data_IF_562587057344
#
_entry.id   IF_562587057344
#
_cell.length_a   1.000
_cell.length_b   1.000
_cell.length_c   1.000
_cell.angle_alpha   90.00
_cell.angle_beta   90.00
_cell.angle_gamma   90.00
#
_symmetry.space_group_name_H-M   'P 1'
#
loop_
_entity.id
_entity.type
_entity.pdbx_description
1 polymer ?
#
# COMPACT_ATOMS: atom_id res chain seq x y z
N UNK A 1 10.13 -34.41 -21.97
CA UNK A 1 9.28 -33.53 -20.68
C UNK A 1 10.13 -33.40 -19.58
N UNK A 2 11.26 -34.25 -19.33
CA UNK A 2 11.91 -34.08 -17.83
C UNK A 2 13.20 -32.46 -17.99
N UNK A 3 13.07 -32.49 -19.19
CA UNK A 3 14.13 -31.49 -19.46
C UNK A 3 12.79 -29.73 -19.17
N UNK A 4 12.41 -29.76 -19.58
CA UNK A 4 11.26 -28.81 -19.68
C UNK A 4 10.60 -27.91 -17.97
N UNK A 5 10.33 -29.04 -16.96
CA UNK A 5 10.23 -29.00 -15.74
C UNK A 5 11.68 -29.06 -14.79
N UNK A 6 12.80 -29.11 -15.34
CA UNK A 6 14.01 -28.66 -14.49
C UNK A 6 14.45 -27.62 -14.94
N UNK A 7 14.16 -26.86 -16.56
CA UNK A 7 14.47 -25.47 -16.56
C UNK A 7 13.59 -24.48 -15.57
N UNK A 8 12.14 -25.35 -15.37
CA UNK A 8 11.02 -24.17 -14.43
C UNK A 8 11.57 -24.05 -13.32
N UNK A 9 12.08 -25.07 -13.10
CA UNK A 9 12.69 -25.39 -11.49
C UNK A 9 13.97 -24.49 -11.01
N UNK A 10 14.93 -24.79 -11.57
CA UNK A 10 15.85 -23.42 -11.78
C UNK A 10 15.49 -21.81 -11.91
N UNK A 11 14.45 -21.16 -12.43
CA UNK A 11 13.72 -20.34 -12.38
C UNK A 11 12.79 -19.60 -11.17
N UNK A 12 12.60 -20.54 -10.70
CA UNK A 12 12.01 -20.53 -9.31
C UNK A 12 13.01 -19.98 -8.11
N UNK A 13 14.03 -20.86 -8.20
CA UNK A 13 15.35 -20.78 -7.02
C UNK A 13 16.12 -19.18 -7.60
N UNK A 14 15.73 -18.61 -8.60
CA UNK A 14 16.46 -17.82 -8.44
C UNK A 14 15.88 -16.20 -8.04
N UNK A 15 14.82 -15.97 -7.61
CA UNK A 15 13.84 -15.00 -7.22
C UNK A 15 14.41 -15.10 -5.48
N UNK A 16 15.51 -15.91 -4.85
CA UNK A 16 15.17 -15.61 -3.37
C UNK A 16 16.40 -14.85 -2.80
N UNK A 17 17.53 -14.36 -3.95
CA UNK A 17 18.67 -13.90 -3.52
C UNK A 17 19.13 -12.38 -4.20
N UNK A 18 18.08 -11.70 -3.64
CA UNK A 18 18.28 -10.61 -3.41
C UNK A 18 17.95 -9.85 -2.24
N UNK A 19 18.65 -10.49 -1.29
CA UNK A 19 19.64 -9.80 0.01
C UNK A 19 20.56 -8.65 -0.21
N UNK A 20 19.84 -7.71 -0.90
CA UNK A 20 20.95 -6.51 -0.67
C UNK A 20 21.01 -5.71 0.62
N UNK A 21 22.54 -6.79 1.66
CA UNK A 21 22.90 -5.65 2.38
C UNK A 21 23.06 -4.09 2.12
N UNK A 22 22.83 -3.56 1.88
CA UNK A 22 23.12 -2.01 1.96
C UNK A 22 23.62 -1.64 3.06
N UNK A 23 24.97 -1.41 3.29
CA UNK A 23 25.46 -1.09 4.49
C UNK A 23 25.15 0.44 4.88
N UNK A 24 24.73 0.40 5.97
CA UNK A 24 24.19 1.28 6.65
C UNK A 24 25.03 2.75 6.32
N UNK A 25 24.95 3.66 5.42
CA UNK A 25 26.09 5.08 5.53
C UNK A 25 25.77 5.68 7.05
N UNK A 26 26.73 6.10 7.55
CA UNK A 26 27.30 7.16 8.71
C UNK A 26 25.52 7.77 8.71
N UNK A 27 24.97 7.61 9.96
CA UNK A 27 23.52 8.33 9.94
C UNK A 27 23.90 10.13 10.02
N UNK A 28 23.32 10.45 8.69
CA UNK A 28 23.39 12.05 8.08
C UNK A 28 22.21 12.43 9.37
N UNK A 29 22.12 13.21 10.09
CA UNK A 29 21.77 13.42 11.25
C UNK A 29 21.10 14.54 10.70
N UNK A 30 20.84 15.24 9.64
CA UNK A 30 19.89 16.21 9.21
C UNK A 30 19.61 15.71 7.25
N UNK A 31 18.09 15.46 7.18
CA UNK A 31 18.36 15.08 5.99
C UNK A 31 16.72 16.19 5.46
N UNK A 32 16.84 16.50 3.92
CA UNK A 32 15.60 16.79 2.95
C UNK A 32 15.11 16.18 2.85
N UNK A 33 13.61 16.15 2.62
CA UNK A 33 12.22 15.35 2.24
C UNK A 33 11.32 15.65 1.48
N UNK A 34 11.03 16.17 -0.07
CA UNK A 34 10.07 16.30 -0.74
C UNK A 34 8.50 15.58 -0.43
N UNK A 35 8.00 16.10 -0.37
CA UNK A 35 6.87 15.47 -0.23
C UNK A 35 5.17 16.59 -0.48
N UNK A 36 4.74 16.30 -1.45
CA UNK A 36 3.34 17.07 -1.60
C UNK A 36 3.45 18.29 -1.86
N UNK A 37 5.03 18.54 -2.64
CA UNK A 37 5.56 19.42 -3.44
C UNK A 37 6.37 20.94 -2.43
N UNK A 38 5.83 19.98 -0.68
CA UNK A 38 6.57 20.94 0.09
C UNK A 38 7.90 20.34 0.28
N UNK A 39 9.22 20.51 0.83
CA UNK A 39 10.17 20.38 1.66
C UNK A 39 10.36 20.58 3.31
N UNK A 40 10.78 19.63 3.42
CA UNK A 40 11.29 19.84 4.98
C UNK A 40 12.56 18.66 5.07
N UNK A 41 12.73 19.60 6.19
CA UNK A 41 14.08 18.87 6.93
C UNK A 41 14.01 18.78 8.15
N UNK A 42 14.13 17.25 8.21
CA UNK A 42 14.61 16.31 9.78
C UNK A 42 15.91 16.35 9.96
N UNK A 43 15.51 17.09 11.33
CA UNK A 43 16.87 16.99 12.57
C UNK A 43 16.67 15.75 13.67
N UNK A 44 17.33 14.70 13.22
CA UNK A 44 17.24 13.62 14.11
C UNK A 44 18.17 13.53 15.48
N UNK A 45 18.80 14.15 15.24
CA UNK A 45 19.41 14.77 16.75
C UNK A 45 18.70 15.75 17.79
N UNK A 46 18.08 16.90 17.00
CA UNK A 46 17.02 17.98 17.44
C UNK A 46 15.70 17.29 17.57
N UNK A 47 15.45 15.99 17.28
CA UNK A 47 14.20 15.70 17.10
C UNK A 47 13.01 16.79 16.51
N UNK A 48 13.35 17.07 15.56
CA UNK A 48 12.85 18.04 14.60
C UNK A 48 12.44 18.29 13.23
N UNK A 49 11.25 18.50 12.90
CA UNK A 49 10.62 18.82 11.42
C UNK A 49 10.77 20.05 10.90
N UNK A 50 11.44 20.62 10.50
CA UNK A 50 11.30 22.35 9.86
C UNK A 50 10.75 22.34 8.64
N UNK A 51 9.77 23.13 8.48
CA UNK A 51 9.34 23.50 7.14
C UNK A 51 8.81 25.19 7.15
N UNK A 52 9.45 25.85 6.13
CA UNK A 52 9.66 26.91 6.14
C UNK A 52 10.36 27.27 7.23
N UNK A 53 9.41 28.36 8.15
CA UNK A 53 9.42 29.16 9.52
C UNK A 53 9.53 28.20 10.74
N UNK A 54 8.33 27.43 10.23
CA UNK A 54 8.02 26.25 11.50
C UNK A 54 8.83 25.25 11.84
N UNK A 55 8.99 24.52 12.97
CA UNK A 55 9.73 24.35 13.90
C UNK A 55 8.68 23.51 14.28
N UNK A 56 8.67 21.90 14.31
CA UNK A 56 7.96 20.68 14.73
C UNK A 56 8.88 19.91 15.43
N UNK A 57 8.38 19.55 16.46
CA UNK A 57 8.90 18.81 17.20
C UNK A 57 8.52 17.27 17.18
N UNK A 58 9.54 16.30 17.63
CA UNK A 58 8.92 15.26 17.58
C UNK A 58 9.50 13.84 18.50
N UNK A 59 8.88 12.95 18.75
CA UNK A 59 9.28 12.08 19.91
C UNK A 59 8.58 10.74 19.68
N UNK A 60 9.43 9.89 20.34
CA UNK A 60 9.28 8.41 20.18
C UNK A 60 9.23 7.78 21.41
N UNK A 61 7.85 6.78 21.81
CA UNK A 61 7.67 6.98 23.09
C UNK A 61 6.87 5.47 22.82
N UNK A 62 7.52 4.10 23.07
CA UNK A 62 7.48 2.76 22.61
C UNK A 62 6.94 3.00 21.26
N UNK A 63 5.74 2.60 21.22
CA UNK A 63 4.58 2.66 19.96
C UNK A 63 3.63 3.81 19.89
N UNK A 64 4.04 4.74 20.45
CA UNK A 64 3.59 5.92 20.16
C UNK A 64 4.46 7.15 19.68
N UNK A 65 4.47 7.72 18.33
CA UNK A 65 5.12 8.81 17.98
C UNK A 65 4.39 10.18 17.90
N UNK A 66 4.85 11.06 18.60
CA UNK A 66 3.96 12.41 19.11
C UNK A 66 4.95 13.27 18.47
N UNK A 67 4.03 14.13 17.62
CA UNK A 67 4.52 15.60 16.91
C UNK A 67 3.93 16.49 17.93
N UNK A 68 4.71 17.52 18.24
CA UNK A 68 4.14 18.99 18.90
C UNK A 68 4.46 20.47 18.24
N UNK A 69 3.12 20.79 18.22
CA UNK A 69 3.23 22.12 17.12
C UNK A 69 4.07 23.39 17.70
N UNK A 70 4.31 24.63 17.04
CA UNK A 70 5.12 25.44 17.56
C UNK A 70 4.22 26.48 18.50
N UNK A 71 3.24 26.30 18.70
CA UNK A 71 1.94 26.65 19.55
C UNK A 71 1.93 25.47 20.84
N UNK A 72 2.57 24.50 21.07
CA UNK A 72 1.93 23.61 21.87
C UNK A 72 1.17 22.26 21.83
N UNK A 73 0.63 22.68 20.97
CA UNK A 73 -0.60 21.39 20.60
C UNK A 73 0.28 20.47 19.79
N UNK A 74 -0.62 19.46 19.96
CA UNK A 74 -0.02 17.89 19.48
C UNK A 74 -1.07 16.66 18.76
N UNK A 75 -0.33 16.03 18.20
CA UNK A 75 -0.55 15.39 16.96
C UNK A 75 -0.18 13.75 17.04
N UNK A 76 -0.71 12.43 17.77
CA UNK A 76 -0.25 11.37 17.89
C UNK A 76 -0.48 10.23 17.77
N UNK A 77 0.51 9.18 16.69
CA UNK A 77 -0.05 8.04 16.58
C UNK A 77 0.99 6.87 17.20
N UNK A 78 -0.48 5.70 17.55
CA UNK A 78 0.04 4.66 18.61
C UNK A 78 -0.14 3.16 17.73
N UNK A 79 0.77 2.45 17.48
CA UNK A 79 0.71 1.12 16.63
C UNK A 79 0.59 0.35 17.31
N UNK A 80 -0.50 -0.64 17.22
CA UNK A 80 -0.82 -1.92 17.65
C UNK A 80 -1.20 -3.04 16.64
N UNK A 81 -0.09 -3.89 16.63
CA UNK A 81 -0.13 -4.94 15.78
C UNK A 81 -0.33 -4.68 14.28
N UNK A 82 -1.49 -5.06 13.73
CA UNK A 82 -1.72 -4.73 12.23
C UNK A 82 -2.61 -3.52 12.40
N UNK A 83 -2.63 -2.77 13.13
CA UNK A 83 -3.44 -1.96 12.70
C UNK A 83 -2.89 -0.21 14.06
N UNK A 84 -3.55 1.37 13.97
CA UNK A 84 -2.87 1.92 14.72
C UNK A 84 -4.23 3.16 15.03
N UNK A 85 -3.99 3.83 15.99
CA UNK A 85 -4.89 4.94 16.31
C UNK A 85 -4.11 5.98 16.49
N UNK A 86 -4.61 6.92 16.60
CA UNK A 86 -4.13 8.74 16.21
C UNK A 86 -4.97 9.25 16.95
N UNK A 87 -4.50 10.66 17.55
CA UNK A 87 -5.47 12.03 18.42
C UNK A 87 -4.68 13.02 17.86
N UNK A 88 -5.23 14.05 18.43
CA UNK A 88 -4.76 15.56 18.57
C UNK A 88 -5.38 16.11 19.89
N UNK A 89 -4.64 16.95 20.39
CA UNK A 89 -4.99 17.74 21.31
C UNK A 89 -6.07 18.92 21.01
N UNK A 90 -6.70 19.54 22.34
CA UNK A 90 -8.10 19.94 21.66
C UNK A 90 -7.94 21.76 20.98
N UNK A 91 -6.35 21.70 21.17
CA UNK A 91 -6.07 23.38 20.55
C UNK A 91 -5.40 22.85 19.07
N UNK A 92 -5.52 21.86 18.47
CA UNK A 92 -4.94 21.85 17.21
C UNK A 92 -5.70 22.21 16.16
N UNK A 93 -4.93 22.79 15.09
CA UNK A 93 -5.77 23.45 14.18
C UNK A 93 -4.81 23.54 13.06
N UNK A 94 -5.89 22.07 11.90
CA UNK A 94 -4.89 22.09 11.04
C UNK A 94 -4.92 22.80 9.99
N UNK A 95 -5.58 23.79 10.02
CA UNK A 95 -5.43 24.93 8.83
C UNK A 95 -4.46 26.13 9.10
N UNK A 96 -3.96 25.90 9.75
CA UNK A 96 -2.97 27.00 10.43
C UNK A 96 -1.55 25.99 10.42
N UNK A 97 -1.24 25.22 10.81
CA UNK A 97 -0.33 24.57 10.69
C UNK A 97 0.21 23.22 9.50
N UNK A 98 1.07 22.68 8.83
CA UNK A 98 1.00 21.26 8.04
C UNK A 98 0.54 20.26 9.24
N UNK A 99 -0.12 19.39 8.52
CA UNK A 99 -1.67 18.44 8.92
C UNK A 99 -0.50 17.53 9.43
N UNK A 100 -0.91 16.80 11.12
CA UNK A 100 -0.07 15.69 11.48
C UNK A 100 0.31 14.44 10.65
N UNK A 101 -0.99 14.16 9.89
CA UNK A 101 -0.41 13.20 9.27
C UNK A 101 0.51 13.14 8.25
N UNK A 102 0.63 14.58 7.50
CA UNK A 102 1.73 14.68 6.75
C UNK A 102 3.12 15.00 7.52
N UNK A 103 3.17 15.69 8.40
CA UNK A 103 4.35 15.14 9.39
C UNK A 103 5.06 13.69 9.49
N UNK A 104 3.96 12.95 9.93
CA UNK A 104 4.05 11.66 10.33
C UNK A 104 4.63 10.48 9.16
N UNK A 105 3.76 10.72 7.73
CA UNK A 105 4.51 10.38 6.76
C UNK A 105 5.71 10.73 6.26
N UNK A 106 5.91 12.18 6.33
CA UNK A 106 7.55 12.73 6.28
C UNK A 106 8.64 12.27 7.11
N UNK A 107 7.91 11.84 8.26
CA UNK A 107 8.70 11.32 9.52
C UNK A 107 9.22 9.84 9.29
N UNK A 108 8.09 9.16 9.11
CA UNK A 108 8.31 7.52 8.81
C UNK A 108 8.96 7.18 7.33
N UNK A 109 8.85 7.91 6.21
CA UNK A 109 9.29 8.05 4.99
C UNK A 109 10.90 8.04 5.29
N UNK A 110 11.24 9.64 5.74
CA UNK A 110 12.91 9.40 6.47
C UNK A 110 13.08 8.69 6.83
N UNK A 111 12.16 8.07 7.99
CA UNK A 111 13.12 6.83 8.70
C UNK A 111 13.33 5.45 7.94
N UNK A 112 12.25 5.56 6.62
CA UNK A 112 12.35 4.16 6.15
C UNK A 112 11.88 2.93 6.65
N UNK A 113 10.68 3.46 7.46
CA UNK A 113 10.09 2.37 8.36
C UNK A 113 8.58 2.27 7.67
N UNK A 114 7.95 3.73 6.42
CA UNK A 114 6.77 3.51 5.91
C UNK A 114 6.88 1.98 4.50
N UNK A 115 6.13 1.11 5.06
CA UNK A 115 6.35 0.17 4.02
C UNK A 115 4.61 0.56 2.89
N UNK A 116 5.30 1.09 1.85
CA UNK A 116 4.79 1.94 0.70
C UNK A 116 3.30 0.43 1.21
N UNK A 117 2.00 0.93 1.45
CA UNK A 117 1.68 -0.17 1.53
C UNK A 117 0.09 0.86 0.81
N UNK A 118 0.69 2.04 -0.08
CA UNK A 118 -0.54 2.54 -0.81
C UNK A 118 -0.98 2.10 -2.40
N UNK A 119 -0.17 1.44 -2.68
CA UNK A 119 -0.34 0.14 -3.91
C UNK A 119 -1.32 -0.70 -4.26
N UNK A 120 -1.47 -1.08 -4.99
CA UNK A 120 -2.22 -2.54 -5.03
C UNK A 120 -2.31 -3.18 -4.52
N UNK A 121 -2.90 -4.33 -3.79
CA UNK A 121 -2.23 -5.19 -3.13
C UNK A 121 -1.30 -6.51 -4.57
N UNK A 122 -0.11 -6.85 -5.00
CA UNK A 122 0.15 -8.04 -6.40
C UNK A 122 -0.95 -8.71 -6.31
N UNK A 123 -1.54 -9.40 -5.14
CA UNK A 123 -2.30 -10.72 -4.75
C UNK A 123 -3.56 -10.50 -5.58
N UNK A 124 -4.27 -8.77 -4.94
CA UNK A 124 -5.63 -9.12 -5.54
C UNK A 124 -5.65 -8.59 -6.40
N UNK A 125 -4.42 -8.42 -7.55
CA UNK A 125 -4.47 -7.83 -8.88
C UNK A 125 -4.09 -9.34 -9.58
N UNK A 126 -3.58 -10.01 -8.85
CA UNK A 126 -3.38 -11.63 -9.30
C UNK A 126 -4.84 -12.35 -9.80
N UNK A 127 -5.20 -12.06 -8.15
CA UNK A 127 -6.52 -12.56 -8.12
C UNK A 127 -7.80 -12.16 -8.97
N UNK A 128 -7.84 -11.34 -10.05
CA UNK A 128 -8.73 -10.59 -10.31
C UNK A 128 -8.30 -11.07 -12.01
N UNK A 129 -6.77 -11.27 -12.50
CA UNK A 129 -6.91 -11.98 -13.44
C UNK A 129 -7.04 -12.62 -14.06
N UNK A 130 -7.16 -14.09 -12.55
CA UNK A 130 -7.31 -15.36 -12.72
C UNK A 130 -8.87 -15.17 -13.05
N UNK A 131 -9.11 -14.56 -12.23
CA UNK A 131 -11.00 -14.66 -12.01
C UNK A 131 -11.64 -14.24 -13.71
N UNK A 132 -10.94 -13.02 -13.62
CA UNK A 132 -11.37 -12.22 -15.36
C UNK A 132 -11.28 -13.06 -16.11
N UNK A 133 -10.05 -13.98 -16.54
CA UNK A 133 -9.60 -15.37 -17.37
C UNK A 133 -10.65 -15.96 -16.77
N UNK A 134 -10.72 -16.52 -16.00
CA UNK A 134 -11.30 -18.10 -15.77
C UNK A 134 -12.92 -17.53 -16.36
N UNK A 135 -13.58 -16.32 -16.15
CA UNK A 135 -14.94 -15.86 -16.90
C UNK A 135 -14.86 -15.61 -17.81
N UNK A 136 -14.16 -15.37 -18.37
CA UNK A 136 -14.20 -15.38 -19.79
C UNK A 136 -13.88 -16.46 -20.72
N UNK A 137 -12.96 -17.58 -20.62
CA UNK A 137 -12.70 -18.59 -20.84
C UNK A 137 -13.69 -19.60 -20.61
N UNK A 138 -14.43 -19.89 -19.31
CA UNK A 138 -15.54 -20.64 -19.10
C UNK A 138 -16.24 -20.29 -18.43
N UNK A 139 -17.08 -19.02 -19.17
CA UNK A 139 -18.18 -18.63 -18.54
C UNK A 139 -19.65 -19.35 -18.22
N UNK A 140 -19.83 -20.42 -18.85
CA UNK A 140 -20.79 -21.93 -18.16
C UNK A 140 -20.33 -22.04 -17.28
N UNK A 141 -18.97 -22.26 -16.62
CA UNK A 141 -19.09 -22.98 -15.64
C UNK A 141 -18.87 -21.76 -14.55
N UNK A 142 -18.60 -20.59 -14.66
CA UNK A 142 -18.70 -19.34 -13.97
C UNK A 142 -20.21 -18.38 -13.63
N UNK A 143 -21.25 -18.97 -14.28
CA UNK A 143 -22.52 -19.32 -14.52
C UNK A 143 -23.33 -19.81 -13.73
N UNK A 144 -22.58 -21.13 -13.92
CA UNK A 144 -23.43 -22.19 -12.62
C UNK A 144 -22.90 -22.21 -11.24
N UNK A 145 -21.47 -21.53 -10.88
CA UNK A 145 -20.77 -21.54 -10.05
C UNK A 145 -21.66 -20.04 -9.11
N UNK A 146 -22.15 -18.90 -10.02
CA UNK A 146 -22.59 -17.68 -9.41
C UNK A 146 -24.17 -17.85 -9.26
N UNK A 147 -25.09 -18.18 -10.08
CA UNK A 147 -26.40 -17.96 -10.52
C UNK A 147 -27.26 -19.38 -10.89
N UNK A 148 -26.38 -20.49 -11.02
CA UNK A 148 -26.61 -21.39 -11.80
C UNK A 148 -27.53 -22.47 -10.81
N UNK A 149 -27.03 -22.32 -9.70
CA UNK A 149 -27.28 -23.02 -8.38
C UNK A 149 -28.51 -22.66 -7.55
N UNK A 150 -29.17 -21.91 -8.18
CA UNK A 150 -30.59 -20.73 -8.04
C UNK A 150 -31.36 -21.44 -8.69
N UNK A 151 -31.51 -22.22 -9.66
CA UNK A 151 -32.46 -22.67 -10.23
C UNK A 151 -32.39 -24.20 -10.75
N UNK A 152 -33.37 -24.69 -10.75
CA UNK A 152 -33.21 -26.53 -10.64
C UNK A 152 -33.38 -26.74 -12.74
N UNK A 153 -32.45 -27.23 -13.46
CA UNK A 153 -32.05 -27.67 -14.37
C UNK A 153 -31.79 -26.69 -15.72
N UNK A 154 -31.65 -25.39 -15.28
CA UNK A 154 -31.62 -24.21 -16.15
C UNK A 154 -30.50 -24.12 -16.39
N UNK A 155 -30.52 -23.64 -17.84
CA UNK A 155 -29.48 -23.65 -18.86
C UNK A 155 -29.18 -22.06 -19.27
N UNK A 156 -27.50 -21.77 -19.40
CA UNK A 156 -27.29 -20.18 -19.55
C UNK A 156 -27.59 -20.22 -21.15
N UNK A 157 -28.35 -19.13 -21.56
CA UNK A 157 -28.83 -18.29 -22.45
C UNK A 157 -27.85 -18.07 -23.18
N UNK A 158 -27.59 -17.89 -24.46
CA UNK A 158 -26.29 -17.07 -25.42
C UNK A 158 -26.22 -15.64 -24.65
N UNK A 159 -26.90 -15.21 -24.23
CA UNK A 159 -27.06 -13.67 -23.92
C UNK A 159 -26.27 -13.48 -22.62
N UNK A 160 -26.55 -14.49 -21.81
CA UNK A 160 -26.15 -14.82 -20.09
C UNK A 160 -24.50 -15.27 -20.71
N UNK A 161 -23.95 -15.84 -21.24
CA UNK A 161 -22.78 -16.20 -21.41
C UNK A 161 -21.96 -15.41 -22.15
N UNK A 162 -22.64 -14.65 -22.72
CA UNK A 162 -21.69 -13.36 -23.42
C UNK A 162 -21.63 -12.28 -22.50
N UNK A 163 -22.62 -11.89 -21.35
CA UNK A 163 -22.40 -10.95 -20.00
C UNK A 163 -21.47 -11.56 -19.26
N UNK A 164 -21.43 -12.65 -18.97
CA UNK A 164 -20.15 -13.17 -18.18
C UNK A 164 -18.92 -13.23 -18.77
N UNK A 165 -18.77 -13.46 -20.05
CA UNK A 165 -17.35 -13.22 -21.05
C UNK A 165 -16.98 -11.45 -21.22
N UNK A 166 -17.97 -10.74 -20.95
CA UNK A 166 -17.65 -9.36 -21.02
C UNK A 166 -17.22 -8.82 -19.87
N UNK A 167 -17.98 -9.47 -18.61
CA UNK A 167 -17.79 -9.01 -17.42
C UNK A 167 -16.33 -9.55 -16.59
N UNK A 168 -16.16 -10.73 -17.21
CA UNK A 168 -14.19 -11.46 -17.43
C UNK A 168 -13.60 -10.65 -17.43
N UNK A 169 -13.65 -9.92 -18.95
CA UNK A 169 -12.74 -9.23 -19.47
C UNK A 169 -12.58 -7.88 -19.15
N UNK A 170 -13.37 -7.79 -18.53
CA UNK A 170 -13.46 -6.00 -17.62
C UNK A 170 -12.86 -6.33 -16.34
N UNK A 171 -13.11 -7.07 -15.74
CA UNK A 171 -12.18 -7.78 -14.27
C UNK A 171 -10.80 -8.16 -14.51
N UNK A 172 -10.80 -8.62 -15.69
CA UNK A 172 -9.40 -8.94 -15.81
C UNK A 172 -8.31 -7.61 -16.10
N UNK A 173 -9.07 -6.86 -17.32
CA UNK A 173 -8.39 -5.36 -17.53
C UNK A 173 -8.01 -4.42 -16.35
N UNK A 174 -9.11 -4.55 -15.40
CA UNK A 174 -8.55 -4.01 -14.17
C UNK A 174 -7.29 -4.51 -13.31
N UNK A 175 -7.61 -5.98 -13.18
CA UNK A 175 -6.31 -6.36 -12.48
C UNK A 175 -5.07 -6.30 -13.22
N UNK A 176 -4.98 -6.26 -14.84
CA UNK A 176 -4.29 -5.76 -15.24
C UNK A 176 -3.27 -4.08 -14.88
N UNK A 177 -4.42 -4.14 -14.88
CA UNK A 177 -3.99 -1.92 -14.58
C UNK A 177 -3.73 -2.27 -12.85
N UNK A 178 -4.24 -2.79 -12.27
CA UNK A 178 -3.54 -2.99 -10.78
C UNK A 178 -2.48 -3.27 -10.71
N UNK A 179 -1.81 -3.83 -11.71
CA UNK A 179 -0.20 -5.52 -11.20
C UNK A 179 0.74 -3.62 -12.23
N UNK A 180 0.29 -3.30 -12.78
CA UNK A 180 0.79 -2.10 -13.52
C UNK A 180 1.15 -0.60 -13.69
N UNK A 181 0.37 -0.46 -11.72
CA UNK A 181 0.21 0.92 -11.51
C UNK A 181 0.83 0.62 -9.86
#
# INVERSE_FOLDING_TARGET
MKHAIQLCTCCVLALFFFTACTEKSPAQTSYSIEHAGKTFVIDAANQTITNNDDVYAYSFSGNTTTITYPNGSTYFRTTSGNGWAGGWSDDYDETKYIPGGVLMDVLYRGRGDEKDSSGPSPFLAILLIAAGAFNAAKPRTAWYLGYGWRFKDAEPSELALGVERMVGVVVLIIGVIMLLA
#
